data_IF_866238099972
#
_entry.id   IF_866238099972
#
_cell.length_a   1.000
_cell.length_b   1.000
_cell.length_c   1.000
_cell.angle_alpha   90.00
_cell.angle_beta   90.00
_cell.angle_gamma   90.00
#
_symmetry.space_group_name_H-M   'P 1'
#
loop_
_entity.id
_entity.type
_entity.pdbx_description
1 polymer ?
#
# COMPACT_ATOMS: atom_id res chain seq x y z
N UNK A 1 9.63 55.53 -4.05
CA UNK A 1 8.84 54.06 -4.21
C UNK A 1 9.43 52.93 -3.10
N UNK A 2 8.53 51.59 -2.27
CA UNK A 2 9.59 51.13 -1.79
C UNK A 2 9.86 49.98 -2.73
N UNK A 3 10.80 49.26 -2.35
CA UNK A 3 11.25 48.17 -3.13
C UNK A 3 10.47 47.09 -2.90
N UNK A 4 10.12 46.40 -4.07
CA UNK A 4 9.30 45.29 -3.91
C UNK A 4 9.40 43.92 -3.12
N UNK A 5 10.69 43.81 -2.93
CA UNK A 5 11.10 42.84 -1.70
C UNK A 5 10.72 43.37 -0.26
N UNK A 6 10.56 44.59 0.26
CA UNK A 6 9.53 45.11 1.48
C UNK A 6 8.28 45.43 1.31
N UNK A 7 7.69 45.21 0.31
CA UNK A 7 6.37 44.88 -0.10
C UNK A 7 6.04 43.68 0.66
N UNK A 8 6.62 42.76 -0.16
CA UNK A 8 6.66 41.22 0.24
C UNK A 8 7.01 40.97 2.02
N UNK A 9 7.69 41.19 2.30
CA UNK A 9 8.49 41.57 3.86
C UNK A 9 7.28 41.87 4.70
N UNK A 10 6.76 42.89 4.33
CA UNK A 10 5.44 43.64 5.41
C UNK A 10 4.43 42.81 4.86
N UNK A 11 3.88 42.32 3.68
CA UNK A 11 3.02 41.19 3.36
C UNK A 11 2.98 39.90 4.36
N UNK A 12 4.26 39.32 4.35
CA UNK A 12 4.46 37.87 5.42
C UNK A 12 4.51 38.43 6.37
N UNK A 13 4.98 39.25 6.85
CA UNK A 13 4.62 39.71 8.23
C UNK A 13 3.48 39.91 8.79
N UNK A 14 2.45 40.56 7.98
CA UNK A 14 1.13 40.98 8.48
C UNK A 14 0.13 39.46 8.23
N UNK A 15 0.26 39.02 7.12
CA UNK A 15 -0.14 37.76 7.06
C UNK A 15 0.41 36.13 7.65
N UNK A 16 1.78 36.32 8.71
CA UNK A 16 2.34 35.11 8.91
C UNK A 16 1.58 33.88 9.61
N UNK A 17 0.63 34.59 10.10
CA UNK A 17 -0.30 33.21 11.03
C UNK A 17 -0.99 32.59 9.73
N UNK A 18 -1.80 33.37 9.07
CA UNK A 18 -2.85 32.80 7.98
C UNK A 18 -1.60 32.24 7.14
N UNK A 19 -0.89 32.29 6.67
CA UNK A 19 0.06 31.98 5.95
C UNK A 19 0.44 30.92 5.78
N UNK A 20 0.93 30.51 7.32
CA UNK A 20 1.49 29.39 7.99
C UNK A 20 0.47 28.11 8.20
N UNK A 21 -0.71 28.55 8.94
CA UNK A 21 -2.30 27.66 8.98
C UNK A 21 -2.13 27.10 7.53
N UNK A 22 -2.95 27.90 6.62
CA UNK A 22 -2.79 27.52 5.18
C UNK A 22 -2.04 26.41 4.57
N UNK A 23 -0.27 27.19 4.54
CA UNK A 23 0.46 26.49 4.55
C UNK A 23 0.53 24.56 5.10
N UNK A 24 0.43 24.68 6.32
CA UNK A 24 0.46 23.47 7.25
C UNK A 24 -0.41 22.29 6.93
N UNK A 25 -1.97 23.32 7.02
CA UNK A 25 -3.09 22.36 6.58
C UNK A 25 -3.46 22.26 5.27
N UNK A 26 -2.59 23.06 4.20
CA UNK A 26 -2.72 22.47 2.56
C UNK A 26 -1.49 21.21 2.72
N UNK A 27 -0.89 21.20 3.21
CA UNK A 27 0.77 19.70 3.35
C UNK A 27 -0.29 18.62 4.20
N UNK A 28 -0.98 19.00 5.07
CA UNK A 28 -1.16 18.15 5.98
C UNK A 28 -2.60 17.41 5.13
N UNK A 29 -3.79 18.52 4.39
CA UNK A 29 -4.66 17.36 4.00
C UNK A 29 -4.27 17.01 2.02
N UNK A 30 -2.75 17.47 2.04
CA UNK A 30 -2.24 16.94 0.93
C UNK A 30 -1.70 15.30 1.28
N UNK A 31 -0.88 14.74 2.54
CA UNK A 31 -0.85 13.69 2.97
C UNK A 31 -1.73 13.10 3.35
N UNK A 32 -2.59 13.34 3.73
CA UNK A 32 -3.98 12.55 3.98
C UNK A 32 -4.73 12.31 3.12
N UNK A 33 -5.09 12.89 1.48
CA UNK A 33 -5.78 12.50 0.61
C UNK A 33 -5.93 11.00 0.20
N UNK A 34 -5.04 10.56 -0.21
CA UNK A 34 -5.15 9.33 -0.17
C UNK A 34 -5.51 8.25 0.74
N UNK A 35 -5.34 8.33 1.87
CA UNK A 35 -5.81 7.73 3.65
C UNK A 35 -7.89 7.78 3.45
N UNK A 36 -7.90 9.32 2.98
CA UNK A 36 -9.44 9.73 2.71
C UNK A 36 -10.29 8.69 1.85
N UNK A 37 -9.45 8.75 0.85
CA UNK A 37 -9.94 8.24 -0.39
C UNK A 37 -9.15 6.69 -0.72
N UNK A 38 -9.06 5.98 0.04
CA UNK A 38 -8.14 4.68 -0.81
C UNK A 38 -8.65 4.17 -1.83
N UNK A 39 -9.89 4.00 -2.34
CA UNK A 39 -10.44 3.14 -3.03
C UNK A 39 -10.39 4.12 -4.64
N UNK A 40 -10.08 5.51 -4.25
CA UNK A 40 -10.25 6.37 -5.63
C UNK A 40 -8.81 6.47 -5.94
N UNK A 41 -7.50 6.02 -5.04
CA UNK A 41 -6.79 6.90 -5.09
C UNK A 41 -5.52 5.94 -4.81
N UNK A 42 -5.04 5.01 -3.67
CA UNK A 42 -4.74 4.11 -3.59
C UNK A 42 -4.96 2.86 -4.32
N UNK A 43 -5.78 2.24 -3.89
CA UNK A 43 -6.55 1.00 -4.78
C UNK A 43 -6.21 1.32 -6.10
N UNK A 44 -6.59 2.24 -6.96
CA UNK A 44 -6.32 2.22 -8.31
C UNK A 44 -4.72 2.30 -8.67
N UNK A 45 -3.83 2.92 -7.83
CA UNK A 45 -2.45 3.02 -8.26
C UNK A 45 -1.97 1.79 -7.97
N UNK A 46 -2.25 0.04 -6.89
CA UNK A 46 -1.39 -0.57 -6.25
C UNK A 46 -2.41 -2.34 -6.89
N UNK A 47 -3.48 -1.88 -7.33
CA UNK A 47 -4.32 -2.78 -7.57
C UNK A 47 -3.69 -3.80 -8.82
N UNK A 48 -3.79 -5.26 -9.05
CA UNK A 48 -3.11 -5.86 -9.96
C UNK A 48 -4.40 -5.97 -10.60
N UNK A 49 -3.62 -6.16 -12.04
CA UNK A 49 -4.77 -6.11 -13.37
C UNK A 49 -4.50 -7.33 -14.17
N UNK A 50 -5.37 -8.42 -14.76
CA UNK A 50 -4.77 -9.19 -15.53
C UNK A 50 -6.13 -9.22 -16.74
N UNK A 51 -5.22 -9.00 -18.13
CA UNK A 51 -6.39 -8.75 -19.40
C UNK A 51 -7.29 -7.85 -19.03
N UNK A 52 -7.03 -6.44 -18.17
CA UNK A 52 -7.91 -5.61 -18.25
C UNK A 52 -8.70 -5.59 -16.90
N UNK A 53 -8.95 -6.60 -16.55
CA UNK A 53 -9.60 -6.29 -15.28
C UNK A 53 -9.10 -6.24 -13.88
N UNK A 54 -9.70 -5.82 -12.65
CA UNK A 54 -8.46 -6.09 -11.61
C UNK A 54 -8.84 -7.72 -10.64
N UNK A 55 -7.92 -8.47 -10.14
CA UNK A 55 -7.45 -9.91 -10.30
C UNK A 55 -7.85 -9.33 -8.43
N UNK A 56 -9.16 -10.70 -8.74
CA UNK A 56 -9.81 -11.00 -7.59
C UNK A 56 -8.92 -11.49 -6.47
N UNK A 57 -9.18 -11.66 -5.87
CA UNK A 57 -8.41 -11.87 -4.29
C UNK A 57 -8.69 -13.28 -4.34
N UNK A 58 -8.01 -14.24 -4.07
CA UNK A 58 -7.87 -15.64 -3.86
C UNK A 58 -8.64 -15.72 -2.33
N UNK A 59 -8.93 -17.39 -2.20
CA UNK A 59 -9.54 -17.55 -0.88
C UNK A 59 -8.54 -17.81 0.20
N UNK A 60 -8.04 -18.36 -0.24
CA UNK A 60 -6.52 -18.41 0.78
C UNK A 60 -5.89 -17.07 1.56
N UNK A 61 -6.06 -16.09 0.45
CA UNK A 61 -5.54 -15.34 1.19
C UNK A 61 -6.20 -14.35 1.76
N UNK A 62 -7.32 -14.38 1.81
CA UNK A 62 -8.81 -13.57 2.43
C UNK A 62 -8.66 -14.36 3.92
N UNK A 63 -8.41 -15.62 3.83
CA UNK A 63 -8.25 -16.38 5.11
C UNK A 63 -7.13 -15.69 5.97
N UNK A 64 -5.92 -15.96 4.97
CA UNK A 64 -4.78 -15.22 5.89
C UNK A 64 -4.68 -14.15 6.48
N UNK A 65 -5.34 -13.24 5.71
CA UNK A 65 -5.78 -11.96 6.10
C UNK A 65 -6.88 -11.81 7.31
N UNK A 66 -7.77 -12.27 6.77
CA UNK A 66 -8.86 -12.42 8.19
C UNK A 66 -8.29 -13.17 9.64
N UNK A 67 -7.36 -13.83 9.37
CA UNK A 67 -6.47 -14.76 10.44
C UNK A 67 -5.51 -13.78 11.28
N UNK A 68 -4.94 -13.05 10.15
CA UNK A 68 -4.14 -12.16 10.34
C UNK A 68 -4.97 -10.90 11.63
N UNK A 69 -5.93 -10.24 11.00
CA UNK A 69 -6.75 -8.98 11.85
C UNK A 69 -7.38 -10.11 13.06
N UNK A 70 -7.54 -11.37 13.51
CA UNK A 70 -7.78 -12.30 14.21
C UNK A 70 -7.02 -12.09 15.14
N UNK A 71 -5.90 -12.37 14.69
CA UNK A 71 -4.85 -12.99 15.49
C UNK A 71 -4.52 -11.55 16.06
N UNK A 72 -3.66 -10.30 15.45
CA UNK A 72 -3.88 -9.38 16.04
C UNK A 72 -4.62 -8.47 16.86
N UNK A 73 -6.41 -8.78 17.30
CA UNK A 73 -7.08 -8.23 18.42
C UNK A 73 -7.40 -7.22 17.85
N UNK A 74 -8.05 -7.21 16.20
CA UNK A 74 -9.01 -5.92 15.66
C UNK A 74 -10.15 -5.78 16.26
N UNK A 75 -11.05 -5.08 16.53
CA UNK A 75 -11.81 -4.49 17.05
C UNK A 75 -12.87 -4.70 16.05
N UNK A 76 -12.88 -4.04 15.18
CA UNK A 76 -13.70 -3.27 14.09
C UNK A 76 -12.75 -3.85 12.58
N UNK A 77 -13.08 -5.47 12.35
CA UNK A 77 -12.19 -6.25 11.32
C UNK A 77 -13.16 -5.67 10.08
N UNK A 78 -14.67 -5.39 9.93
CA UNK A 78 -15.34 -4.76 8.99
C UNK A 78 -14.80 -3.78 8.44
N UNK A 79 -13.80 -2.82 8.81
CA UNK A 79 -13.31 -1.80 8.56
C UNK A 79 -11.76 -1.55 8.02
N UNK A 80 -11.72 -2.69 7.80
CA UNK A 80 -10.74 -3.43 7.14
C UNK A 80 -10.73 -4.29 5.86
N UNK A 81 -9.95 -3.50 5.02
CA UNK A 81 -10.32 -4.72 3.43
C UNK A 81 -9.25 -4.86 3.08
N UNK A 82 -8.97 -6.27 1.96
CA UNK A 82 -7.37 -6.45 1.08
C UNK A 82 -8.08 -6.71 -0.28
N UNK A 83 -7.02 -6.17 -0.67
CA UNK A 83 -7.02 -6.51 -2.47
C UNK A 83 -6.00 -7.13 -2.72
N UNK A 84 -5.77 -7.79 -4.25
CA UNK A 84 -4.27 -8.10 -5.30
C UNK A 84 -4.05 -7.37 -5.29
N UNK A 85 -2.50 -6.98 -4.59
CA UNK A 85 -1.80 -5.73 -5.21
C UNK A 85 -0.65 -6.15 -6.43
N UNK A 86 -0.47 -5.35 -6.98
CA UNK A 86 1.00 -5.74 -8.15
C UNK A 86 2.02 -5.20 -7.04
N UNK A 87 3.31 -6.07 -7.20
CA UNK A 87 4.64 -5.43 -6.14
C UNK A 87 4.64 -7.23 -5.52
N UNK A 88 5.43 -7.08 -4.69
CA UNK A 88 6.27 -8.16 -3.73
C UNK A 88 6.55 -7.80 -2.36
N UNK A 89 5.49 -6.66 -1.79
CA UNK A 89 5.14 -6.53 -0.50
C UNK A 89 3.70 -5.92 0.22
N UNK A 90 3.03 -6.60 0.72
CA UNK A 90 2.06 -6.09 1.56
C UNK A 90 2.45 -4.09 1.32
N UNK A 91 1.24 -3.81 1.05
CA UNK A 91 1.10 -2.17 1.07
C UNK A 91 -0.71 -1.50 1.84
N UNK A 92 -0.41 -0.95 2.36
CA UNK A 92 -1.87 -0.04 2.77
C UNK A 92 -1.75 1.13 3.05
N UNK A 93 -3.52 1.72 2.94
CA UNK A 93 -3.67 3.01 3.26
C UNK A 93 -5.34 3.27 3.70
N UNK A 94 -5.53 4.29 3.89
CA UNK A 94 -7.08 4.49 4.71
C UNK A 94 -6.34 4.70 6.19
N UNK A 95 -7.75 4.70 7.15
CA UNK A 95 -8.40 4.97 8.08
C UNK A 95 -9.16 4.30 8.75
N UNK A 96 -8.75 3.33 9.55
CA UNK A 96 -9.89 1.99 10.23
C UNK A 96 -10.71 2.91 10.98
N UNK A 97 -10.67 4.31 11.49
CA UNK A 97 -11.97 4.94 11.73
C UNK A 97 -12.94 5.86 11.40
N UNK A 98 -12.38 5.88 9.96
CA UNK A 98 -12.98 6.35 8.88
C UNK A 98 -14.27 5.40 7.97
N UNK A 99 -15.29 6.16 7.45
CA UNK A 99 -16.19 5.43 6.54
C UNK A 99 -15.63 4.61 5.44
N UNK A 100 -14.42 5.42 4.89
CA UNK A 100 -13.77 4.34 3.73
C UNK A 100 -12.76 3.34 4.46
N UNK A 101 -12.55 2.85 5.73
CA UNK A 101 -11.85 2.21 6.48
C UNK A 101 -10.58 2.40 6.05
N UNK A 102 -9.74 0.89 6.21
CA UNK A 102 -8.26 1.07 5.92
C UNK A 102 -8.25 -0.12 4.73
N UNK A 103 -7.47 0.03 3.65
CA UNK A 103 -7.38 -1.31 2.78
C UNK A 103 -5.61 -1.76 2.80
N UNK A 104 -5.82 -2.88 2.56
CA UNK A 104 -4.22 -3.68 2.38
C UNK A 104 -4.28 -4.51 1.03
N UNK A 105 -2.99 -3.82 0.28
CA UNK A 105 -2.92 -4.43 -1.18
C UNK A 105 -1.69 -5.79 -0.61
N UNK A 106 -2.17 -6.75 -0.83
CA UNK A 106 -1.53 -8.33 -0.57
C UNK A 106 -0.95 -8.97 -1.99
N UNK A 107 0.33 -8.83 -1.95
CA UNK A 107 0.61 -9.33 -3.50
C UNK A 107 0.78 -10.52 -3.63
N UNK A 108 0.06 -10.70 -5.03
CA UNK A 108 -0.37 -12.15 -5.84
C UNK A 108 1.03 -13.36 -5.43
N UNK A 109 2.45 -13.18 -5.55
CA UNK A 109 3.21 -13.72 -5.23
C UNK A 109 3.20 -14.71 -3.34
N UNK A 110 2.05 -14.10 -2.64
CA UNK A 110 1.58 -15.17 -1.53
C UNK A 110 0.84 -16.11 -1.75
N UNK A 111 0.34 -16.22 -3.13
CA UNK A 111 -0.54 -17.28 -3.42
C UNK A 111 0.72 -18.69 -3.40
N UNK A 112 1.91 -18.35 -3.69
CA UNK A 112 2.80 -19.26 -4.39
C UNK A 112 3.02 -20.24 -3.05
N UNK A 113 3.55 -21.41 -3.51
CA UNK A 113 4.12 -22.13 -2.52
C UNK A 113 5.39 -23.18 -3.54
N UNK A 114 6.16 -23.97 -2.17
CA UNK A 114 6.96 -24.49 -2.75
C UNK A 114 7.00 -25.22 -4.45
N UNK A 115 5.02 -26.02 -4.24
CA UNK A 115 5.20 -26.83 -5.35
C UNK A 115 4.38 -25.64 -6.45
N UNK A 116 3.56 -24.59 -6.05
CA UNK A 116 2.92 -23.73 -7.18
C UNK A 116 3.72 -22.62 -7.01
N UNK A 117 4.21 -22.08 -7.91
CA UNK A 117 5.22 -20.86 -8.07
C UNK A 117 4.49 -20.03 -9.41
N UNK A 118 3.35 -20.69 -9.58
CA UNK A 118 2.23 -19.84 -10.68
C UNK A 118 2.32 -18.04 -10.20
N UNK A 119 2.00 -17.86 -8.84
CA UNK A 119 1.75 -16.44 -8.31
C UNK A 119 2.77 -15.54 -9.06
N UNK A 120 4.07 -16.14 -9.37
CA UNK A 120 5.14 -15.97 -9.18
C UNK A 120 5.24 -15.41 -10.65
N UNK A 121 5.49 -17.06 -11.49
CA UNK A 121 5.75 -16.62 -12.99
C UNK A 121 5.06 -16.70 -13.86
N UNK A 122 3.52 -16.69 -13.90
CA UNK A 122 2.55 -15.71 -14.46
C UNK A 122 2.45 -14.82 -14.84
N UNK A 123 3.93 -13.70 -14.26
CA UNK A 123 3.95 -12.12 -14.46
C UNK A 123 5.40 -11.89 -15.00
N UNK A 124 4.84 -11.09 -16.03
CA UNK A 124 6.07 -10.75 -16.57
C UNK A 124 6.54 -9.78 -15.71
N UNK A 125 8.26 -9.86 -14.95
CA UNK A 125 8.88 -9.27 -14.05
C UNK A 125 10.08 -8.88 -14.99
N UNK A 126 10.24 -7.71 -14.96
CA UNK A 126 11.52 -6.98 -15.80
C UNK A 126 11.99 -6.37 -14.47
N UNK A 127 13.86 -6.76 -14.53
CA UNK A 127 14.95 -6.27 -14.22
C UNK A 127 15.83 -5.57 -15.10
N UNK A 128 16.39 -4.42 -15.15
CA UNK A 128 16.87 -3.24 -16.18
C UNK A 128 16.27 -3.30 -17.25
N UNK A 129 14.62 -3.53 -17.31
CA UNK A 129 14.45 -3.16 -19.06
C UNK A 129 13.75 -4.96 -19.40
N UNK A 130 14.51 -6.03 -18.98
CA UNK A 130 14.70 -7.13 -19.54
C UNK A 130 13.85 -8.13 -19.00
N UNK A 131 13.10 -8.96 -19.37
CA UNK A 131 12.02 -9.72 -18.58
C UNK A 131 12.96 -10.57 -18.26
N UNK A 132 12.42 -11.32 -16.97
CA UNK A 132 13.36 -12.86 -16.38
C UNK A 132 13.09 -13.65 -16.81
N UNK A 133 14.12 -14.44 -17.17
CA UNK A 133 13.77 -15.65 -17.80
C UNK A 133 14.14 -16.74 -16.55
N UNK A 134 12.94 -17.53 -16.13
CA UNK A 134 12.38 -18.23 -15.28
C UNK A 134 13.15 -19.57 -15.25
N UNK A 135 13.39 -19.90 -16.79
CA UNK A 135 14.11 -21.13 -17.20
C UNK A 135 15.70 -21.08 -16.53
N UNK A 136 15.84 -20.42 -16.11
CA UNK A 136 17.83 -19.03 -15.75
C UNK A 136 17.84 -19.80 -14.46
N UNK A 137 19.23 -20.40 -13.94
CA UNK A 137 19.74 -20.28 -13.07
C UNK A 137 18.89 -19.36 -12.03
N UNK A 138 19.41 -17.89 -12.55
CA UNK A 138 19.25 -16.63 -11.70
C UNK A 138 17.92 -16.60 -11.67
N UNK A 139 16.90 -16.91 -12.36
CA UNK A 139 15.50 -16.96 -12.47
C UNK A 139 14.82 -17.90 -11.61
N UNK A 140 15.73 -18.72 -11.49
CA UNK A 140 14.85 -20.22 -10.67
C UNK A 140 15.72 -19.67 -9.35
N UNK A 141 16.20 -19.27 -8.77
CA UNK A 141 17.19 -18.85 -7.49
C UNK A 141 16.00 -17.34 -6.99
N UNK A 142 15.83 -16.51 -8.14
CA UNK A 142 14.66 -15.21 -7.57
C UNK A 142 13.38 -16.04 -7.24
N UNK A 143 13.23 -16.99 -8.10
CA UNK A 143 11.75 -17.59 -8.03
C UNK A 143 11.49 -18.14 -6.28
N UNK A 144 12.55 -18.87 -6.35
CA UNK A 144 12.62 -19.09 -4.80
C UNK A 144 12.79 -18.56 -3.82
N UNK A 145 13.82 -17.21 -3.63
CA UNK A 145 13.44 -16.51 -2.59
C UNK A 145 12.36 -15.22 -2.52
N UNK A 146 11.48 -15.52 -3.81
CA UNK A 146 9.94 -14.91 -3.90
C UNK A 146 8.94 -15.96 -3.21
N UNK A 147 9.19 -16.73 -2.96
CA UNK A 147 8.28 -18.22 -2.34
C UNK A 147 8.46 -17.88 -0.65
N UNK A 148 7.41 -17.06 -0.40
CA UNK A 148 7.40 -16.74 1.44
C UNK A 148 6.95 -18.06 1.93
N UNK A 149 7.41 -18.36 3.49
CA UNK A 149 6.31 -18.99 3.88
C UNK A 149 4.92 -18.19 4.58
N UNK A 150 4.16 -19.42 5.30
CA UNK A 150 3.31 -19.00 5.77
C UNK A 150 3.16 -17.72 7.18
N UNK A 151 4.36 -18.41 7.63
CA UNK A 151 4.42 -17.10 8.74
C UNK A 151 5.18 -15.87 8.48
N UNK A 152 6.06 -15.48 7.28
CA UNK A 152 6.26 -14.52 6.44
C UNK A 152 5.16 -13.94 6.17
N UNK A 153 4.16 -14.45 5.25
CA UNK A 153 3.18 -13.72 5.28
C UNK A 153 2.25 -13.31 5.95
N UNK A 154 1.95 -13.84 7.01
CA UNK A 154 1.08 -13.13 8.12
C UNK A 154 2.16 -12.04 8.56
N UNK A 155 3.22 -12.09 9.24
CA UNK A 155 4.23 -10.62 9.50
C UNK A 155 3.85 -9.81 8.74
N UNK A 156 4.07 -10.23 7.28
CA UNK A 156 4.21 -9.08 6.32
C UNK A 156 2.39 -8.33 6.33
N UNK A 157 1.83 -8.87 6.47
CA UNK A 157 0.24 -8.65 6.50
C UNK A 157 0.05 -7.87 7.96
N UNK A 158 0.35 -8.44 9.15
CA UNK A 158 0.52 -8.10 10.18
C UNK A 158 0.60 -6.86 10.51
N UNK A 159 1.68 -6.67 10.08
CA UNK A 159 2.71 -5.38 10.09
C UNK A 159 2.38 -4.20 9.32
N UNK A 160 1.83 -4.14 8.49
CA UNK A 160 0.73 -3.43 7.93
C UNK A 160 -0.63 -2.98 8.50
N UNK A 161 -1.49 -3.99 8.96
CA UNK A 161 -2.57 -3.93 9.97
C UNK A 161 -2.08 -3.12 11.15
N UNK A 162 -1.05 -3.84 11.59
CA UNK A 162 -0.38 -2.92 13.36
C UNK A 162 -0.13 -1.38 12.31
N UNK A 163 0.48 -1.04 11.17
CA UNK A 163 1.00 0.55 11.10
C UNK A 163 -0.76 0.86 10.99
N UNK A 164 -1.51 0.80 9.93
CA UNK A 164 -2.69 1.30 9.83
C UNK A 164 -3.32 1.49 11.53
N UNK A 165 -3.35 0.85 11.92
CA UNK A 165 -4.31 0.86 13.02
C UNK A 165 -3.51 1.78 14.29
N UNK A 166 -2.19 1.67 14.52
CA UNK A 166 -1.88 2.14 15.28
C UNK A 166 -1.10 3.83 15.22
N UNK A 167 -0.83 3.59 14.09
CA UNK A 167 -0.38 5.21 13.29
C UNK A 167 -0.39 5.11 11.94
N UNK A 168 -2.20 5.39 11.87
CA UNK A 168 -2.90 5.92 10.68
C UNK A 168 -1.78 7.03 10.47
N UNK A 169 -2.67 7.61 8.67
CA UNK A 169 -1.45 8.53 8.19
C UNK A 169 -0.85 10.00 8.86
N UNK A 170 -1.44 9.89 10.05
CA UNK A 170 -1.02 11.19 11.36
C UNK A 170 -0.09 10.43 12.39
#
# INVERSE_FOLDING_TARGET
MASRILKYAVLLQKYRTPLLITSCGGVFGANMFYHMFPDMTYRQLYQAWSKGEPVTMSEKLQDVFQQVLKDYGISSPDNFSAFASYGFHPVGAGVPWLPAGAQIGIPANFNSTSDDSKGITNRTIFINGKAVDWSSEVGSALQEALVLSLDAQRFAIAREVARLQSAGPV
#
